data_IF_401664050813
#
_entry.id   IF_401664050813
#
_cell.length_a   1.000
_cell.length_b   1.000
_cell.length_c   1.000
_cell.angle_alpha   90.00
_cell.angle_beta   90.00
_cell.angle_gamma   90.00
#
_symmetry.space_group_name_H-M   'P 1'
#
loop_
_entity.id
_entity.type
_entity.pdbx_description
1 polymer ?
#
# COMPACT_ATOMS: atom_id res chain seq x y z
N UNK A 1 -12.89 5.09 -27.64
CA UNK A 1 -13.03 4.53 -27.16
C UNK A 1 -13.02 3.06 -27.10
N UNK A 2 -12.78 2.26 -28.29
CA UNK A 2 -12.45 0.74 -28.91
C UNK A 2 -11.03 0.40 -28.13
N UNK A 3 -10.04 1.33 -28.31
CA UNK A 3 -9.16 1.24 -27.87
C UNK A 3 -8.51 1.31 -26.97
N UNK A 4 -9.46 2.41 -25.79
CA UNK A 4 -9.21 2.55 -24.76
C UNK A 4 -9.63 1.19 -23.78
N UNK A 5 -11.00 0.61 -24.49
CA UNK A 5 -11.55 -0.64 -23.66
C UNK A 5 -10.40 -1.82 -24.01
N UNK A 6 -10.00 -2.10 -24.66
CA UNK A 6 -8.80 -3.03 -25.43
C UNK A 6 -7.65 -3.11 -24.19
N UNK A 7 -7.15 -1.98 -24.24
CA UNK A 7 -5.81 -1.64 -23.13
C UNK A 7 -6.51 -1.89 -21.70
N UNK A 8 -7.97 -1.88 -21.42
CA UNK A 8 -8.08 -1.72 -20.08
C UNK A 8 -8.50 -3.75 -19.86
N UNK A 9 -9.08 -4.21 -21.04
CA UNK A 9 -8.96 -5.60 -20.93
C UNK A 9 -7.79 -6.32 -21.02
N UNK A 10 -6.83 -5.98 -21.50
CA UNK A 10 -5.22 -6.07 -21.39
C UNK A 10 -4.85 -6.32 -20.08
N UNK A 11 -4.72 -4.84 -19.38
CA UNK A 11 -4.28 -4.80 -18.30
C UNK A 11 -5.23 -5.84 -17.30
N UNK A 12 -6.63 -5.57 -17.39
CA UNK A 12 -6.94 -6.93 -16.44
C UNK A 12 -6.57 -8.39 -17.18
N UNK A 13 -6.63 -8.62 -17.53
CA UNK A 13 -6.01 -10.04 -18.17
C UNK A 13 -4.36 -10.29 -17.66
N UNK A 14 -3.71 -9.28 -17.88
CA UNK A 14 -2.27 -8.99 -17.11
C UNK A 14 -2.36 -8.75 -15.79
N UNK A 15 -3.55 -8.37 -15.00
CA UNK A 15 -3.58 -8.85 -13.39
C UNK A 15 -3.80 -9.93 -13.01
N UNK A 16 -5.22 -10.46 -14.10
CA UNK A 16 -5.66 -11.69 -13.43
C UNK A 16 -4.30 -12.96 -13.61
N UNK A 17 -3.60 -12.71 -14.66
CA UNK A 17 -2.75 -13.58 -14.95
C UNK A 17 -1.15 -13.22 -13.63
N UNK A 18 -0.71 -12.21 -13.27
CA UNK A 18 -0.08 -11.86 -11.98
C UNK A 18 -0.81 -12.09 -10.84
N UNK A 19 -2.53 -12.44 -10.19
CA UNK A 19 -2.87 -12.91 -9.35
C UNK A 19 -2.94 -14.39 -9.14
N UNK A 20 -2.76 -14.99 -10.20
CA UNK A 20 -2.32 -16.50 -10.35
C UNK A 20 -0.95 -17.00 -10.41
N UNK A 21 -0.05 -16.12 -10.70
CA UNK A 21 1.04 -16.55 -10.57
C UNK A 21 1.39 -16.15 -8.82
N UNK A 22 0.84 -14.64 -8.09
CA UNK A 22 0.99 -14.57 -7.40
C UNK A 22 0.28 -15.56 -6.07
N UNK A 23 -0.68 -16.39 -6.81
CA UNK A 23 -1.91 -17.32 -5.44
C UNK A 23 -0.65 -18.65 -5.98
N UNK A 24 0.37 -19.35 -7.14
CA UNK A 24 0.83 -20.40 -7.04
C UNK A 24 2.21 -19.62 -6.05
N UNK A 25 2.97 -18.88 -6.28
CA UNK A 25 4.61 -18.17 -5.49
C UNK A 25 3.66 -18.57 -3.81
N UNK A 26 2.80 -18.19 -3.52
CA UNK A 26 2.20 -18.12 -1.92
C UNK A 26 2.06 -19.94 -1.83
N UNK A 27 1.72 -20.27 -2.74
CA UNK A 27 0.47 -21.45 -2.22
C UNK A 27 2.42 -22.52 -1.88
N UNK A 28 3.42 -22.58 -3.12
CA UNK A 28 4.68 -23.27 -3.22
C UNK A 28 5.47 -22.78 -1.46
N UNK A 29 5.70 -21.67 -1.19
CA UNK A 29 6.28 -20.74 -0.20
C UNK A 29 5.48 -21.49 1.03
N UNK A 30 4.35 -21.93 1.09
CA UNK A 30 4.04 -21.84 2.34
C UNK A 30 4.14 -23.58 2.39
N UNK A 31 4.18 -24.59 1.43
CA UNK A 31 4.63 -25.74 1.21
C UNK A 31 6.26 -25.67 1.81
N UNK A 32 6.65 -24.75 1.50
CA UNK A 32 8.43 -25.16 1.96
C UNK A 32 8.45 -24.03 3.21
N UNK A 33 7.23 -24.02 3.79
CA UNK A 33 8.05 -23.52 5.23
C UNK A 33 8.17 -25.00 6.45
N UNK A 34 9.43 -24.39 7.06
CA UNK A 34 10.22 -25.88 7.89
C UNK A 34 9.60 -26.20 8.90
N UNK A 35 9.35 -27.40 9.46
CA UNK A 35 8.38 -27.81 10.52
C UNK A 35 6.76 -28.34 10.01
N UNK A 36 6.52 -29.15 10.72
CA UNK A 36 5.00 -29.92 10.94
C UNK A 36 4.12 -28.59 10.99
N UNK A 37 3.07 -28.18 10.50
CA UNK A 37 2.53 -27.61 10.45
C UNK A 37 1.26 -28.16 11.88
N UNK A 38 1.01 -29.30 11.60
CA UNK A 38 0.06 -29.68 12.59
C UNK A 38 0.57 -29.65 13.92
N UNK A 39 2.06 -29.56 14.11
CA UNK A 39 2.59 -29.93 15.63
C UNK A 39 2.61 -28.47 15.89
N UNK A 40 2.91 -27.30 14.95
CA UNK A 40 3.04 -26.48 15.71
C UNK A 40 1.58 -25.61 16.05
N UNK A 41 0.69 -26.09 15.61
CA UNK A 41 -0.67 -25.46 16.58
C UNK A 41 -1.34 -26.83 17.47
N UNK A 42 -0.81 -27.68 17.49
CA UNK A 42 -1.54 -28.49 18.51
C UNK A 42 -0.41 -28.23 19.37
N UNK A 43 0.99 -27.41 19.60
CA UNK A 43 1.88 -27.68 20.25
C UNK A 43 2.27 -28.38 21.26
N UNK A 44 2.65 -28.48 22.51
CA UNK A 44 2.92 -29.16 23.01
C UNK A 44 1.77 -30.75 23.50
N UNK A 45 0.22 -30.47 23.35
CA UNK A 45 -0.33 -31.37 23.42
C UNK A 45 -0.72 -32.53 22.16
N UNK A 46 0.85 -32.24 21.35
CA UNK A 46 0.45 -33.19 19.77
C UNK A 46 1.12 -34.92 20.08
N UNK A 47 -0.23 -35.23 20.51
CA UNK A 47 0.40 -36.46 20.33
C UNK A 47 0.35 -37.29 18.68
N UNK A 48 0.92 -38.55 18.64
CA UNK A 48 0.71 -38.98 16.89
C UNK A 48 -0.29 -39.38 16.54
N UNK A 49 -1.11 -39.32 17.77
CA UNK A 49 -2.90 -39.78 17.03
C UNK A 49 -3.51 -38.18 16.77
N UNK A 50 -3.36 -37.21 17.36
CA UNK A 50 -3.74 -36.38 17.39
C UNK A 50 -3.69 -35.20 16.34
N UNK A 51 -2.33 -35.46 15.90
CA UNK A 51 -1.32 -35.06 14.83
C UNK A 51 -2.46 -35.53 13.59
N UNK A 52 -2.57 -36.47 13.41
CA UNK A 52 -3.11 -37.50 12.33
C UNK A 52 -4.62 -37.13 12.44
N UNK A 53 -5.31 -37.25 12.90
CA UNK A 53 -6.51 -36.40 13.45
C UNK A 53 -6.85 -35.00 12.64
N UNK A 54 -5.84 -34.37 13.16
CA UNK A 54 -5.78 -32.78 12.63
C UNK A 54 -5.26 -32.68 11.10
N UNK A 55 -4.54 -33.66 10.64
CA UNK A 55 -4.01 -33.61 9.00
C UNK A 55 -5.13 -34.02 8.69
N UNK A 56 -5.56 -35.12 8.81
CA UNK A 56 -6.96 -35.67 7.73
C UNK A 56 -8.03 -34.30 8.30
N UNK A 57 -8.34 -33.68 9.49
CA UNK A 57 -9.44 -32.75 9.17
C UNK A 57 -9.36 -31.25 8.41
N UNK A 58 -7.71 -31.00 8.27
CA UNK A 58 -7.03 -30.05 7.37
C UNK A 58 -7.27 -30.13 6.42
N UNK A 59 -6.79 -31.49 5.69
CA UNK A 59 -6.78 -32.10 4.40
C UNK A 59 -5.31 -31.82 3.85
N UNK A 60 -4.57 -31.79 5.13
CA UNK A 60 -2.88 -32.20 4.97
C UNK A 60 -2.35 -33.10 4.48
N UNK A 61 -3.60 -34.36 4.14
CA UNK A 61 -2.79 -35.58 3.40
C UNK A 61 -2.96 -35.48 2.10
N UNK A 62 -3.76 -34.42 2.03
CA UNK A 62 -4.00 -34.73 -0.05
C UNK A 62 -2.90 -33.98 -0.34
N UNK A 63 -2.23 -34.51 -1.77
CA UNK A 63 -1.46 -33.85 -2.71
C UNK A 63 -1.59 -32.23 -2.59
N UNK A 64 -0.34 -31.39 -2.81
CA UNK A 64 -0.40 -30.43 -2.81
C UNK A 64 -1.20 -29.02 -3.71
N UNK A 65 -1.00 -29.77 -5.06
CA UNK A 65 -1.52 -29.39 -6.21
C UNK A 65 -3.28 -29.43 -5.99
N UNK A 66 -3.94 -30.50 -5.46
CA UNK A 66 -4.82 -30.25 -4.81
C UNK A 66 -5.35 -29.58 -4.20
N UNK A 67 -4.92 -29.49 -2.78
CA UNK A 67 -4.98 -28.70 -2.19
C UNK A 67 -5.09 -26.92 -2.36
N UNK A 68 -4.51 -26.35 -3.37
CA UNK A 68 -4.38 -25.70 -4.27
C UNK A 68 -5.67 -25.32 -4.98
N UNK A 69 -6.16 -26.05 -6.20
CA UNK A 69 -6.69 -26.11 -6.58
C UNK A 69 -8.27 -25.71 -5.83
N UNK A 70 -8.34 -26.70 -4.39
CA UNK A 70 -9.63 -26.94 -3.66
C UNK A 70 -9.85 -25.34 -3.00
N UNK A 71 -8.33 -24.44 -2.69
CA UNK A 71 -8.17 -23.48 -2.25
C UNK A 71 -8.66 -22.27 -3.48
N UNK A 72 -8.32 -22.73 -4.41
CA UNK A 72 -7.93 -21.36 -4.97
C UNK A 72 -9.77 -21.42 -5.65
N UNK A 73 -10.66 -22.73 -5.62
CA UNK A 73 -11.60 -22.77 -5.97
C UNK A 73 -13.09 -22.17 -5.18
N UNK A 74 -12.29 -22.59 -3.62
CA UNK A 74 -13.42 -21.88 -3.15
C UNK A 74 -13.09 -19.99 -2.94
N UNK A 75 -11.92 -19.90 -3.15
CA UNK A 75 -11.91 -17.93 -3.21
C UNK A 75 -12.00 -17.51 -4.56
N UNK A 76 -12.30 -18.30 -5.41
CA UNK A 76 -13.33 -17.75 -6.73
C UNK A 76 -14.90 -17.82 -6.51
N UNK A 77 -15.45 -18.65 -5.32
CA UNK A 77 -16.75 -18.52 -4.74
C UNK A 77 -17.11 -17.56 -3.51
N UNK A 78 -15.44 -17.14 -3.11
CA UNK A 78 -15.78 -15.94 -1.92
C UNK A 78 -15.47 -16.73 -0.82
N UNK A 79 -15.67 -17.95 -0.79
CA UNK A 79 -15.07 -18.50 0.75
C UNK A 79 -13.47 -18.63 0.96
N UNK A 80 -13.21 -18.11 2.06
CA UNK A 80 -11.46 -17.98 2.22
C UNK A 80 -11.11 -19.45 3.26
N UNK A 81 -12.38 -19.71 3.17
CA UNK A 81 -12.14 -20.64 4.51
C UNK A 81 -12.07 -20.39 6.09
N UNK A 82 -11.39 -21.24 7.10
CA UNK A 82 -11.26 -20.98 8.29
C UNK A 82 -10.13 -20.83 9.06
N UNK A 83 -9.56 -20.40 9.46
CA UNK A 83 -8.68 -19.84 10.11
C UNK A 83 -8.40 -21.23 11.52
N UNK A 84 -7.15 -21.47 10.71
CA UNK A 84 -6.26 -23.06 11.76
C UNK A 84 -6.06 -22.44 13.00
N UNK A 85 -5.78 -21.14 13.56
CA UNK A 85 -5.23 -20.64 15.14
C UNK A 85 -6.36 -20.38 15.50
N UNK A 86 -7.72 -20.02 15.13
CA UNK A 86 -9.22 -19.52 15.86
C UNK A 86 -10.25 -19.95 15.71
N UNK A 87 -10.53 -20.51 14.36
CA UNK A 87 -11.41 -21.44 14.17
C UNK A 87 -12.37 -20.33 13.82
N UNK A 88 -12.23 -19.52 13.41
CA UNK A 88 -13.09 -18.32 12.84
C UNK A 88 -13.14 -18.52 11.34
N UNK A 89 -14.08 -17.90 10.40
CA UNK A 89 -14.08 -17.65 8.95
C UNK A 89 -13.35 -16.64 8.78
N UNK A 90 -12.74 -16.79 7.56
CA UNK A 90 -11.38 -15.66 7.37
C UNK A 90 -11.76 -14.55 6.38
N UNK A 91 -13.01 -14.59 6.20
CA UNK A 91 -14.20 -13.60 5.45
C UNK A 91 -14.15 -12.83 7.22
N UNK A 92 -14.89 -12.94 8.03
CA UNK A 92 -14.91 -12.06 9.14
C UNK A 92 -13.57 -11.85 9.77
N UNK A 93 -12.63 -12.27 9.67
CA UNK A 93 -11.05 -11.80 10.73
C UNK A 93 -11.14 -10.69 9.46
N UNK A 94 -11.02 -10.84 8.02
CA UNK A 94 -10.62 -9.90 7.11
C UNK A 94 -11.14 -8.53 7.24
N UNK A 95 -12.44 -8.70 7.19
CA UNK A 95 -13.25 -7.36 6.60
C UNK A 95 -13.52 -6.62 7.41
N UNK A 96 -13.37 -6.45 9.35
CA UNK A 96 -12.97 -5.23 9.97
C UNK A 96 -11.36 -5.07 9.62
N UNK A 97 -10.26 -5.61 9.35
CA UNK A 97 -9.47 -5.25 9.28
C UNK A 97 -8.84 -4.64 8.21
N UNK A 98 -9.51 -4.92 7.06
CA UNK A 98 -9.50 -4.24 5.89
C UNK A 98 -9.42 -2.95 5.56
N UNK A 99 -10.42 -2.92 6.91
CA UNK A 99 -11.98 -1.88 6.82
C UNK A 99 -10.50 -0.46 7.35
N UNK A 100 -9.99 -1.14 8.91
CA UNK A 100 -8.92 -0.15 9.41
C UNK A 100 -7.87 -0.22 8.77
N UNK A 101 -7.39 -1.16 7.76
CA UNK A 101 -6.26 -0.85 6.78
C UNK A 101 -6.15 0.18 5.77
N UNK A 102 -7.61 0.35 5.27
CA UNK A 102 -7.91 1.83 4.35
C UNK A 102 -8.26 2.65 4.59
N UNK A 103 -8.89 2.39 6.29
CA UNK A 103 -8.96 3.91 6.96
C UNK A 103 -7.57 4.61 7.26
N UNK A 104 -6.59 3.83 7.55
CA UNK A 104 -5.28 4.44 7.90
C UNK A 104 -4.49 4.53 6.80
N UNK A 105 -4.40 3.81 5.61
CA UNK A 105 -3.73 4.23 4.17
C UNK A 105 -4.62 5.93 3.59
N UNK A 106 -5.91 5.85 3.64
CA UNK A 106 -6.70 6.28 3.55
C UNK A 106 -6.40 8.12 4.32
N UNK A 107 -6.27 8.32 5.41
CA UNK A 107 -5.77 9.23 6.32
C UNK A 107 -4.66 9.80 5.79
N UNK A 108 -3.07 8.69 5.59
CA UNK A 108 -2.23 9.31 5.51
C UNK A 108 -2.04 9.32 3.90
N UNK A 109 -2.97 8.98 2.87
CA UNK A 109 -2.68 9.29 1.42
C UNK A 109 -3.98 10.96 1.01
N UNK A 110 -4.54 11.12 2.36
CA UNK A 110 -4.70 12.48 2.30
C UNK A 110 -4.46 13.65 3.03
N UNK A 111 -3.26 13.65 3.61
CA UNK A 111 -2.38 14.18 4.15
C UNK A 111 -1.12 14.45 3.64
N UNK A 112 -0.60 12.87 2.79
CA UNK A 112 0.49 13.09 1.93
C UNK A 112 0.40 13.61 0.31
N UNK A 113 -0.71 13.25 -0.16
CA UNK A 113 -0.83 13.28 -1.69
C UNK A 113 -0.77 15.14 -1.72
N UNK A 114 -1.44 16.10 -0.80
CA UNK A 114 -1.60 17.61 -0.91
C UNK A 114 -0.27 18.03 -0.40
N UNK A 115 0.30 17.56 0.36
CA UNK A 115 1.53 18.18 1.40
C UNK A 115 3.00 17.71 0.12
N UNK A 116 2.74 16.76 -0.67
CA UNK A 116 4.17 16.57 -1.73
C UNK A 116 3.72 17.18 -2.90
N UNK A 117 2.42 17.08 -3.37
CA UNK A 117 2.33 18.38 -4.82
C UNK A 117 2.36 19.34 -4.66
N UNK A 118 1.95 20.04 -3.55
CA UNK A 118 2.71 21.40 -3.04
C UNK A 118 3.76 22.01 -2.60
N UNK A 119 4.65 20.89 -2.01
CA UNK A 119 6.00 21.01 -1.86
C UNK A 119 6.61 20.93 -3.06
N UNK A 120 6.58 19.79 -4.05
CA UNK A 120 6.95 19.75 -5.49
C UNK A 120 6.71 20.80 -6.18
N UNK A 121 6.05 21.38 -6.34
CA UNK A 121 5.47 22.20 -7.19
C UNK A 121 6.12 23.83 -6.43
N UNK A 122 5.92 24.11 -5.38
CA UNK A 122 6.71 25.25 -4.61
C UNK A 122 8.31 25.02 -5.09
N UNK A 123 8.75 24.14 -4.79
CA UNK A 123 10.58 23.17 -5.01
C UNK A 123 10.78 23.62 -6.82
N UNK A 124 9.74 22.86 -7.30
CA UNK A 124 10.55 23.66 -8.67
C UNK A 124 9.78 25.38 -9.23
N UNK A 125 9.25 25.76 -8.37
CA UNK A 125 8.87 27.14 -8.35
C UNK A 125 10.01 28.40 -8.43
N UNK A 126 10.75 27.54 -7.20
CA UNK A 126 11.78 28.17 -6.07
C UNK A 126 12.99 27.34 -6.71
N UNK A 127 13.59 26.88 -7.73
CA UNK A 127 14.27 26.29 -8.27
C UNK A 127 15.81 26.83 -8.01
N UNK A 128 16.31 25.91 -7.45
CA UNK A 128 17.86 26.08 -7.16
C UNK A 128 17.98 27.44 -5.93
N UNK A 129 16.60 27.34 -5.03
CA UNK A 129 16.30 28.02 -3.84
C UNK A 129 17.31 27.57 -2.44
N UNK A 130 17.46 28.34 -1.09
CA UNK A 130 17.08 27.64 -0.29
C UNK A 130 16.26 26.97 -0.06
N UNK A 131 15.15 26.97 0.02
CA UNK A 131 13.97 26.30 0.15
C UNK A 131 14.37 24.84 -0.25
N UNK A 132 14.09 24.97 -2.09
CA UNK A 132 14.56 23.96 -3.14
C UNK A 132 15.41 22.82 -2.59
N UNK A 133 16.68 23.40 -2.04
CA UNK A 133 17.79 22.74 -1.06
C UNK A 133 17.29 22.25 -0.15
N UNK A 134 16.49 22.79 1.35
CA UNK A 134 16.22 22.54 2.69
C UNK A 134 15.27 21.31 2.55
N UNK A 135 14.02 21.62 1.56
CA UNK A 135 12.95 20.66 0.92
C UNK A 135 13.64 19.19 0.37
N UNK A 136 14.57 19.21 -0.38
CA UNK A 136 15.26 17.93 -0.83
C UNK A 136 16.48 17.49 0.51
N UNK A 137 17.06 17.69 1.20
CA UNK A 137 17.54 17.36 2.39
C UNK A 137 16.82 16.61 2.81
N UNK A 138 15.83 17.43 3.51
CA UNK A 138 15.01 16.46 4.72
C UNK A 138 14.11 15.76 3.84
N UNK A 139 13.82 15.49 2.74
CA UNK A 139 13.38 14.24 1.81
C UNK A 139 13.87 13.13 1.94
N UNK A 140 15.28 13.56 1.56
CA UNK A 140 16.38 12.67 1.20
C UNK A 140 16.52 12.36 2.76
N UNK A 141 17.02 12.83 3.46
CA UNK A 141 17.25 12.24 5.03
C UNK A 141 16.15 11.40 5.57
N UNK A 142 14.55 12.05 4.99
CA UNK A 142 13.21 11.08 5.13
C UNK A 142 13.54 9.55 5.03
N UNK A 143 13.90 9.57 3.43
CA UNK A 143 14.02 8.27 2.93
C UNK A 143 15.61 7.20 3.41
N UNK A 144 16.49 7.93 4.08
CA UNK A 144 17.85 7.02 4.31
C UNK A 144 17.27 6.49 5.47
N UNK A 145 16.18 6.85 6.09
CA UNK A 145 15.62 5.92 7.84
C UNK A 145 14.84 4.75 7.30
N UNK A 146 15.16 3.67 7.59
CA UNK A 146 14.14 2.55 7.63
C UNK A 146 12.62 2.94 8.38
N UNK A 147 11.57 2.52 7.91
CA UNK A 147 10.07 3.36 8.26
C UNK A 147 10.12 3.28 10.17
N UNK A 148 9.91 1.65 10.45
CA UNK A 148 10.11 1.31 11.86
C UNK A 148 10.78 1.99 13.07
N UNK A 149 11.91 2.40 11.94
CA UNK A 149 12.84 3.71 12.80
C UNK A 149 12.39 4.66 13.14
N UNK A 150 11.71 5.60 11.98
CA UNK A 150 11.01 6.87 11.72
C UNK A 150 9.55 6.59 13.16
N UNK A 151 9.03 5.58 13.05
CA UNK A 151 7.99 4.98 13.79
C UNK A 151 8.41 5.37 15.49
N UNK A 152 9.31 4.89 15.80
CA UNK A 152 9.77 4.41 17.39
C UNK A 152 10.52 5.75 17.51
N UNK A 153 11.40 6.70 16.42
CA UNK A 153 11.50 7.92 17.16
C UNK A 153 10.37 8.93 17.15
N UNK A 154 9.19 9.12 16.38
CA UNK A 154 7.75 9.36 16.76
C UNK A 154 7.16 9.73 17.68
N UNK A 155 6.96 8.13 17.81
CA UNK A 155 6.50 7.48 19.16
C UNK A 155 7.44 7.96 20.77
N UNK A 156 9.07 7.83 20.76
CA UNK A 156 9.81 8.10 21.69
C UNK A 156 9.34 9.84 22.11
N UNK A 157 9.21 10.70 21.18
CA UNK A 157 9.30 11.95 21.32
C UNK A 157 8.01 12.51 21.20
N UNK A 158 6.50 12.21 20.75
CA UNK A 158 5.88 12.68 20.54
C UNK A 158 4.93 12.35 21.87
N UNK A 159 4.37 10.86 21.87
CA UNK A 159 3.93 9.81 22.33
C UNK A 159 4.74 9.62 24.18
N UNK A 160 5.94 9.58 23.71
CA UNK A 160 6.26 9.11 25.51
C UNK A 160 7.07 10.56 26.13
N UNK A 161 7.12 11.45 25.05
CA UNK A 161 8.13 12.82 25.76
C UNK A 161 7.05 14.18 25.68
N UNK A 162 6.11 13.98 25.15
CA UNK A 162 5.85 15.25 24.75
C UNK A 162 4.13 14.95 25.25
N UNK A 163 3.46 13.66 25.28
CA UNK A 163 2.14 13.31 25.49
C UNK A 163 1.46 13.88 24.32
N UNK A 164 1.92 13.93 23.25
CA UNK A 164 0.64 14.60 22.12
C UNK A 164 -0.50 13.79 22.09
N UNK A 165 0.38 12.07 21.18
CA UNK A 165 -0.58 11.04 20.79
C UNK A 165 -0.20 10.06 21.41
N UNK A 166 -1.42 9.04 21.32
CA UNK A 166 -1.27 7.71 21.64
C UNK A 166 0.08 7.00 21.64
N UNK A 167 0.74 5.86 22.08
CA UNK A 167 1.42 5.39 21.61
C UNK A 167 1.40 4.23 20.82
N UNK A 168 -0.17 3.73 20.84
CA UNK A 168 -0.71 2.28 20.81
C UNK A 168 -1.96 3.04 19.49
N UNK A 169 -2.53 2.93 18.55
CA UNK A 169 -3.51 3.03 17.67
C UNK A 169 -4.12 2.10 17.88
N UNK A 170 -4.98 1.92 19.11
CA UNK A 170 -6.39 0.63 19.47
C UNK A 170 -7.46 1.39 18.97
N UNK A 171 -8.19 1.14 18.31
CA UNK A 171 -9.41 1.85 17.65
C UNK A 171 -10.46 0.75 17.79
N UNK A 172 -10.23 -0.20 18.99
CA UNK A 172 -11.58 -1.13 19.46
C UNK A 172 -12.54 -0.31 20.37
N UNK A 173 -13.87 -0.48 20.48
CA UNK A 173 -14.54 -0.08 20.56
C UNK A 173 -15.54 1.31 20.45
N UNK A 174 -16.64 1.57 20.44
CA UNK A 174 -17.61 2.95 19.67
C UNK A 174 -16.55 4.18 20.03
N UNK A 175 -15.51 4.43 19.39
CA UNK A 175 -15.43 5.82 19.52
C UNK A 175 -15.64 6.53 18.23
N UNK A 176 -16.09 7.76 18.71
CA UNK A 176 -16.44 8.62 17.51
C UNK A 176 -15.42 9.23 16.59
N UNK A 177 -15.61 9.55 15.52
CA UNK A 177 -15.10 9.60 14.20
C UNK A 177 -13.83 10.44 14.64
N UNK A 178 -14.01 11.80 15.38
CA UNK A 178 -12.42 12.24 15.85
C UNK A 178 -11.79 12.05 17.20
N UNK A 179 -11.99 10.85 17.85
CA UNK A 179 -11.09 10.04 18.55
C UNK A 179 -9.98 8.97 17.74
N UNK A 180 -11.18 8.80 16.45
CA UNK A 180 -10.38 7.52 15.71
C UNK A 180 -9.54 8.08 14.78
N UNK A 181 -9.91 9.24 14.16
CA UNK A 181 -8.59 10.32 13.14
C UNK A 181 -7.76 10.46 14.31
N UNK A 182 -7.66 11.00 15.99
CA UNK A 182 -6.73 11.30 16.48
C UNK A 182 -5.66 10.09 16.92
N UNK A 183 -6.41 8.91 17.30
CA UNK A 183 -5.60 7.74 17.64
C UNK A 183 -4.99 7.14 16.16
N UNK A 184 -5.28 7.33 15.01
CA UNK A 184 -4.55 7.20 13.73
C UNK A 184 -3.38 7.86 13.21
N UNK A 185 -3.44 9.51 13.81
CA UNK A 185 -2.87 10.88 13.60
C UNK A 185 -0.70 9.83 13.58
N UNK A 186 -0.79 9.65 14.58
CA UNK A 186 0.72 9.38 14.75
C UNK A 186 1.38 8.10 13.76
N UNK A 187 0.52 6.93 13.32
CA UNK A 187 0.54 5.87 12.29
C UNK A 187 0.36 7.12 10.97
N UNK A 188 -0.39 7.24 10.49
CA UNK A 188 -0.28 7.99 9.60
C UNK A 188 0.69 9.17 9.32
N UNK A 189 1.55 10.04 9.99
CA UNK A 189 2.56 10.61 10.19
C UNK A 189 3.31 9.96 9.29
N UNK A 190 3.74 8.67 9.90
CA UNK A 190 5.03 7.77 9.94
C UNK A 190 5.22 7.58 8.43
N UNK A 191 3.53 7.14 7.74
CA UNK A 191 3.19 6.72 6.74
C UNK A 191 3.82 8.19 5.68
N UNK A 192 3.21 9.28 6.21
CA UNK A 192 3.28 10.64 5.30
C UNK A 192 4.42 10.96 5.07
N UNK A 193 5.51 10.66 5.99
CA UNK A 193 7.03 11.03 6.08
C UNK A 193 7.64 10.23 4.98
N UNK A 194 7.39 8.82 4.66
CA UNK A 194 7.90 8.38 3.87
C UNK A 194 7.61 8.76 2.20
N UNK A 195 6.44 9.00 2.09
CA UNK A 195 5.56 8.71 0.73
C UNK A 195 5.98 10.14 0.09
N UNK A 196 5.65 10.77 1.33
CA UNK A 196 5.68 12.33 0.76
C UNK A 196 7.22 12.59 0.39
N UNK A 197 8.13 12.26 0.35
CA UNK A 197 9.67 12.27 0.02
C UNK A 197 9.60 11.81 -1.19
N UNK A 198 9.29 10.68 -1.54
CA UNK A 198 8.94 10.47 -3.18
C UNK A 198 8.46 10.85 -3.88
N UNK A 199 6.75 11.03 -3.48
CA UNK A 199 5.86 12.19 -4.38
C UNK A 199 6.29 13.43 -4.87
N UNK A 200 6.87 14.00 -3.37
CA UNK A 200 7.59 15.32 -3.67
C UNK A 200 9.08 15.46 -4.94
N UNK A 201 9.85 15.04 -4.48
CA UNK A 201 10.60 14.67 -6.07
C UNK A 201 10.61 14.22 -7.18
N UNK A 202 9.13 13.75 -7.33
CA UNK A 202 9.12 13.04 -8.80
C UNK A 202 8.05 14.26 -9.44
N UNK A 203 7.12 14.77 -8.05
CA UNK A 203 6.25 15.70 -8.72
C UNK A 203 7.28 17.32 -9.11
N UNK A 204 8.21 17.48 -8.53
CA UNK A 204 9.35 18.29 -8.97
C UNK A 204 10.05 18.21 -9.93
N UNK A 205 10.53 17.07 -10.27
CA UNK A 205 11.24 16.65 -11.42
C UNK A 205 10.08 16.48 -12.71
N UNK A 206 9.16 16.08 -12.97
CA UNK A 206 8.18 16.30 -13.59
C UNK A 206 7.15 17.70 -14.09
N UNK A 207 7.85 18.51 -13.31
CA UNK A 207 7.23 20.17 -13.77
C UNK A 207 8.72 20.49 -14.26
N UNK A 208 10.19 20.19 -13.70
CA UNK A 208 11.42 20.47 -14.41
C UNK A 208 11.56 20.44 -15.79
N UNK A 209 11.11 19.25 -15.81
CA UNK A 209 11.21 18.33 -17.29
C UNK A 209 10.38 19.19 -18.12
N UNK A 210 8.81 19.60 -17.73
CA UNK A 210 8.16 20.55 -18.58
C UNK A 210 8.61 21.54 -19.06
N UNK A 211 9.01 22.37 -17.87
CA UNK A 211 9.88 22.95 -18.36
C UNK A 211 10.94 23.91 -19.02
N UNK A 212 11.63 22.72 -19.81
CA UNK A 212 12.47 22.37 -20.66
C UNK A 212 11.97 23.01 -22.12
N UNK A 213 10.60 22.57 -21.88
CA UNK A 213 9.95 22.35 -23.39
C UNK A 213 9.92 23.46 -24.39
N UNK A 214 9.46 23.59 -25.41
CA UNK A 214 9.62 24.72 -26.53
C UNK A 214 8.58 25.74 -26.68
N UNK A 215 7.40 25.26 -25.70
CA UNK A 215 6.36 26.12 -25.90
C UNK A 215 6.47 26.83 -24.00
N UNK A 216 6.85 26.50 -23.27
CA UNK A 216 7.17 26.72 -22.13
C UNK A 216 8.35 28.14 -22.31
N UNK A 217 9.81 28.07 -22.94
CA UNK A 217 10.40 29.22 -23.55
C UNK A 217 9.47 29.87 -24.64
N UNK A 218 8.96 30.06 -25.41
CA UNK A 218 7.75 30.84 -25.96
C UNK A 218 7.29 31.42 -25.26
N UNK A 219 6.49 31.16 -23.93
CA UNK A 219 5.81 31.93 -22.95
C UNK A 219 6.84 32.68 -22.19
N UNK A 220 7.95 32.28 -21.88
CA UNK A 220 8.77 32.95 -21.30
C UNK A 220 9.01 34.61 -22.07
N UNK A 221 9.64 34.42 -23.56
CA UNK A 221 9.73 34.75 -24.61
C UNK A 221 9.02 36.09 -24.45
N UNK A 222 7.16 35.49 -24.56
CA UNK A 222 6.79 36.71 -24.28
C UNK A 222 6.10 37.31 -22.69
N UNK A 223 7.42 37.54 -22.07
CA UNK A 223 7.08 38.13 -20.79
C UNK A 223 6.50 37.45 -19.99
N UNK A 224 6.18 36.46 -19.91
CA UNK A 224 4.76 35.65 -18.70
C UNK A 224 5.62 35.40 -17.22
N UNK A 225 5.41 35.60 -16.32
CA UNK A 225 6.12 35.36 -14.72
C UNK A 225 5.88 34.10 -15.02
N UNK A 226 7.05 33.78 -14.22
CA UNK A 226 7.53 32.43 -13.87
C UNK A 226 6.32 31.38 -12.90
N UNK A 227 5.24 32.22 -12.51
CA UNK A 227 4.05 31.37 -11.40
C UNK A 227 3.42 31.71 -12.65
N UNK A 228 3.01 31.83 -13.01
CA UNK A 228 1.77 31.92 -14.47
C UNK A 228 2.45 30.75 -15.06
N UNK A 229 3.29 30.63 -15.75
CA UNK A 229 4.38 29.67 -16.63
C UNK A 229 3.70 27.92 -15.84
N UNK A 230 4.24 28.01 -14.72
CA UNK A 230 4.24 26.82 -14.10
C UNK A 230 2.50 26.46 -13.54
N UNK A 231 1.48 27.19 -12.96
CA UNK A 231 0.60 26.92 -12.49
C UNK A 231 -0.29 26.67 -13.69
N UNK A 232 -0.14 27.46 -14.78
CA UNK A 232 -1.66 27.55 -16.23
C UNK A 232 -0.83 26.52 -17.45
N UNK A 233 0.20 26.61 -17.57
CA UNK A 233 1.26 25.45 -18.85
C UNK A 233 1.46 24.63 -18.40
N UNK A 234 2.62 24.67 -17.12
CA UNK A 234 3.21 23.42 -16.48
C UNK A 234 2.62 22.95 -15.86
N UNK A 235 2.06 23.06 -14.78
CA UNK A 235 1.33 22.03 -13.84
C UNK A 235 0.04 21.07 -15.05
N UNK A 236 -0.66 21.80 -15.58
CA UNK A 236 -1.89 21.15 -16.12
C UNK A 236 -1.33 19.93 -17.19
N UNK A 237 0.00 19.92 -17.66
CA UNK A 237 0.86 19.19 -18.84
C UNK A 237 1.66 18.07 -17.66
N UNK A 238 1.66 18.63 -16.64
CA UNK A 238 2.09 17.43 -15.51
C UNK A 238 1.39 16.79 -14.70
N UNK A 239 -0.06 17.03 -14.88
CA UNK A 239 -0.68 15.92 -14.03
C UNK A 239 -0.78 14.55 -14.45
N UNK A 240 -0.48 13.97 -15.70
CA UNK A 240 -0.44 12.63 -16.67
C UNK A 240 0.52 11.90 -15.15
N UNK A 241 1.75 12.89 -15.78
CA UNK A 241 2.89 12.00 -15.07
C UNK A 241 2.90 12.34 -13.47
N UNK A 242 2.06 13.42 -12.80
CA UNK A 242 1.93 13.59 -11.42
C UNK A 242 0.77 12.39 -10.53
N UNK A 243 0.04 12.36 -11.49
CA UNK A 243 -1.07 10.90 -10.93
C UNK A 243 -0.80 9.82 -10.94
N UNK A 244 0.23 9.21 -11.82
CA UNK A 244 0.79 8.22 -11.87
C UNK A 244 1.94 7.91 -10.46
N UNK A 245 2.80 9.21 -11.04
CA UNK A 245 3.39 9.07 -9.04
C UNK A 245 2.33 8.81 -7.58
N UNK A 246 1.38 9.53 -8.24
CA UNK A 246 0.37 9.87 -6.40
C UNK A 246 0.12 8.21 -6.50
N UNK A 247 -0.36 7.40 -7.70
CA UNK A 247 -1.14 5.76 -7.47
C UNK A 247 -0.50 4.97 -7.40
N UNK A 248 1.08 5.01 -7.56
CA UNK A 248 2.48 4.28 -7.78
C UNK A 248 2.58 4.17 -5.93
N UNK A 249 2.85 5.48 -4.95
CA UNK A 249 2.64 5.44 -3.87
C UNK A 249 1.30 4.95 -3.45
N UNK A 250 0.11 5.16 -3.83
CA UNK A 250 -0.76 5.09 -2.99
C UNK A 250 -0.78 3.22 -2.79
N UNK A 251 -0.25 2.54 -3.84
CA UNK A 251 0.07 1.08 -3.76
C UNK A 251 0.79 0.73 -2.79
N UNK A 252 1.84 1.53 -2.87
CA UNK A 252 3.12 1.22 -1.88
C UNK A 252 2.85 1.23 -0.26
N UNK A 253 1.55 2.74 -0.57
CA UNK A 253 1.25 2.56 1.07
C UNK A 253 0.57 1.54 1.56
N UNK A 254 -0.50 0.62 0.73
CA UNK A 254 -1.07 -0.63 1.08
C UNK A 254 -0.22 -1.48 1.48
N UNK A 255 0.95 -1.75 0.93
CA UNK A 255 2.07 -2.50 1.68
C UNK A 255 2.84 -2.28 2.53
N UNK A 256 3.21 -0.88 2.73
CA UNK A 256 4.26 -0.43 3.60
C UNK A 256 3.26 -0.52 4.69
N UNK A 257 1.68 -0.10 4.93
CA UNK A 257 0.48 -0.30 5.64
C UNK A 257 1.55 -1.17 7.09
N UNK A 258 1.81 -2.74 6.70
CA UNK A 258 2.25 -3.38 7.18
C UNK A 258 3.10 -3.58 8.58
N UNK A 259 3.92 -2.54 8.13
CA UNK A 259 5.16 -2.26 9.21
C UNK A 259 4.30 -1.53 10.29
N UNK A 260 3.94 -0.46 9.97
CA UNK A 260 3.07 0.90 10.64
C UNK A 260 1.97 0.48 11.51
N UNK A 261 1.15 -0.89 11.14
CA UNK A 261 0.27 -1.74 11.97
C UNK A 261 0.79 -2.74 12.78
N UNK A 262 2.05 -3.18 12.54
CA UNK A 262 2.47 -4.19 13.82
C UNK A 262 3.17 -2.85 14.67
N UNK A 263 3.91 -2.20 14.35
CA UNK A 263 4.79 -0.92 15.35
C UNK A 263 3.64 -0.10 16.42
N UNK A 264 2.48 -0.05 15.94
CA UNK A 264 1.42 0.80 16.34
C UNK A 264 0.77 -0.09 17.31
N UNK A 265 0.63 -1.20 16.82
CA UNK A 265 -0.49 -2.37 17.46
C UNK A 265 -1.79 -1.98 17.04
N UNK A 266 -2.00 -1.94 15.44
CA UNK A 266 -3.25 -1.54 15.07
C UNK A 266 -4.09 -2.52 14.35
N UNK A 267 -4.80 -2.87 14.49
CA UNK A 267 -5.67 -3.69 14.24
C UNK A 267 -6.67 -4.18 12.47
N UNK A 268 -5.29 -3.62 11.70
CA UNK A 268 -5.26 -4.04 10.56
C UNK A 268 -5.12 -5.14 9.71
N UNK A 269 -5.11 -5.30 8.36
CA UNK A 269 -4.49 -6.72 7.35
C UNK A 269 -3.43 -7.11 7.95
N UNK A 270 -2.40 -5.76 7.59
CA UNK A 270 -1.11 -6.18 7.64
C UNK A 270 -0.52 -6.72 9.70
N UNK A 271 -1.13 -6.09 10.28
CA UNK A 271 -1.13 -7.02 11.69
C UNK A 271 -1.41 -8.39 11.33
N UNK A 272 -2.68 -8.68 11.17
CA UNK A 272 -3.42 -9.82 10.58
C UNK A 272 -2.34 -11.05 10.48
N UNK A 273 -1.94 -10.40 9.15
CA UNK A 273 -0.76 -10.98 8.37
C UNK A 273 0.34 -11.44 9.38
N UNK A 274 0.90 -10.51 9.56
CA UNK A 274 2.25 -10.90 10.86
C UNK A 274 1.98 -12.00 11.75
N UNK A 275 0.72 -11.67 12.40
CA UNK A 275 -0.17 -12.30 13.27
C UNK A 275 0.24 -13.83 12.93
N UNK A 276 -0.59 -13.88 11.52
CA UNK A 276 -0.46 -15.56 11.21
C UNK A 276 0.24 -16.20 10.97
N UNK A 277 1.70 -15.32 9.86
CA UNK A 277 2.71 -16.06 9.47
C UNK A 277 3.02 -16.56 11.49
N UNK A 278 3.44 -15.97 12.38
CA UNK A 278 3.98 -15.89 13.36
C UNK A 278 3.17 -17.52 14.29
N UNK A 279 1.75 -17.81 13.87
CA UNK A 279 1.13 -18.79 14.55
C UNK A 279 0.53 -19.79 13.25
N UNK A 280 1.58 -20.02 12.38
CA UNK A 280 1.51 -20.62 10.85
C UNK A 280 -0.23 -20.81 10.74
N UNK A 281 -1.10 -19.86 10.73
CA UNK A 281 -2.54 -19.75 10.11
C UNK A 281 -2.19 -19.81 9.01
N UNK A 282 -1.85 -20.47 7.72
CA UNK A 282 -1.39 -21.09 6.45
C UNK A 282 -2.57 -20.27 5.52
N UNK A 283 -4.18 -20.61 5.83
CA UNK A 283 -5.14 -19.78 5.15
C UNK A 283 -5.54 -18.48 5.40
N UNK A 284 -4.74 -18.15 6.46
CA UNK A 284 -5.21 -16.70 6.53
C UNK A 284 -3.97 -15.83 6.07
N UNK A 285 -3.20 -16.59 5.89
CA UNK A 285 -2.01 -16.01 5.11
C UNK A 285 -1.67 -16.00 3.75
N UNK A 286 -2.46 -17.20 3.15
CA UNK A 286 -2.85 -16.80 2.16
C UNK A 286 -3.82 -16.03 1.28
N UNK A 287 -4.50 -16.31 2.07
CA UNK A 287 -6.06 -15.66 1.53
C UNK A 287 -5.40 -13.49 1.96
N UNK A 288 -4.84 -13.09 3.02
CA UNK A 288 -3.89 -11.89 3.07
C UNK A 288 -3.17 -11.49 1.63
N UNK A 289 -2.33 -12.25 1.65
CA UNK A 289 -1.44 -12.35 0.81
C UNK A 289 -1.92 -11.69 -0.76
N UNK A 290 -3.34 -12.71 -1.20
CA UNK A 290 -3.77 -12.36 -2.13
C UNK A 290 -4.75 -11.58 -2.53
N UNK A 291 -4.99 -10.33 -1.22
CA UNK A 291 -5.84 -9.63 -0.99
C UNK A 291 -5.22 -8.31 -1.09
N UNK A 292 -3.27 -8.31 -0.76
CA UNK A 292 -2.69 -7.19 -0.49
C UNK A 292 -2.21 -6.91 -2.32
N UNK A 293 -2.21 -8.57 -2.83
CA UNK A 293 -1.59 -8.41 -4.03
C UNK A 293 -2.85 -8.05 -5.19
N UNK A 294 -3.96 -8.22 -5.17
CA UNK A 294 -5.30 -7.79 -5.56
C UNK A 294 -5.30 -6.54 -5.51
N UNK A 295 -5.15 -5.40 -3.90
CA UNK A 295 -5.16 -4.59 -3.96
C UNK A 295 -4.35 -3.31 -4.95
N UNK A 296 -3.16 -3.92 -4.71
CA UNK A 296 -1.90 -3.61 -5.28
C UNK A 296 -2.34 -3.32 -6.89
N UNK A 297 -2.39 -4.57 -7.35
CA UNK A 297 -2.89 -4.54 -8.91
C UNK A 297 -3.88 -3.82 -9.52
N UNK A 298 -5.19 -3.41 -8.92
CA UNK A 298 -6.17 -2.57 -8.59
C UNK A 298 -5.53 -1.13 -8.91
N UNK A 299 -4.79 -0.69 -7.51
CA UNK A 299 -4.44 0.87 -8.06
C UNK A 299 -3.74 0.81 -8.89
N UNK A 300 -2.67 -0.09 -9.67
CA UNK A 300 -1.87 0.49 -10.71
C UNK A 300 -2.75 0.10 -12.12
N UNK A 301 -3.91 -0.52 -12.26
CA UNK A 301 -4.96 -0.66 -13.23
C UNK A 301 -5.64 0.67 -12.80
N UNK A 302 -6.24 1.50 -12.18
CA UNK A 302 -6.44 3.03 -11.91
C UNK A 302 -5.61 3.90 -12.48
N UNK A 303 -4.14 3.85 -11.68
CA UNK A 303 -3.45 4.90 -12.13
C UNK A 303 -3.36 4.85 -13.87
N UNK A 304 -3.22 3.35 -14.12
CA UNK A 304 -3.28 3.50 -16.13
C UNK A 304 -4.56 4.33 -16.68
N UNK A 305 -5.93 4.07 -16.11
CA UNK A 305 -6.59 4.56 -16.44
C UNK A 305 -6.57 6.11 -16.48
N UNK A 306 -6.41 6.44 -15.33
CA UNK A 306 -6.68 7.96 -14.68
C UNK A 306 -5.49 8.63 -15.65
N UNK A 307 -4.54 8.05 -15.59
CA UNK A 307 -3.20 8.84 -16.48
C UNK A 307 -4.01 8.55 -17.82
N UNK A 308 -4.48 7.73 -18.52
CA UNK A 308 -4.67 8.15 -19.90
C UNK A 308 -6.61 8.98 -20.46
N UNK A 309 -6.76 8.93 -19.06
CA UNK A 309 -8.27 10.27 -18.75
C UNK A 309 -7.41 11.49 -18.84
N UNK A 310 -6.43 11.63 -18.13
CA UNK A 310 -5.69 13.17 -17.80
C UNK A 310 -5.03 13.51 -19.22
N UNK A 311 -4.30 12.36 -20.16
CA UNK A 311 -3.34 12.98 -21.30
C UNK A 311 -4.08 12.04 -22.61
N UNK A 312 -4.85 12.08 -22.91
CA UNK A 312 -5.56 11.86 -24.34
C UNK A 312 -4.38 11.53 -25.57
N UNK A 313 -3.34 12.39 -25.38
CA UNK A 313 -2.28 11.89 -26.58
C UNK A 313 -2.14 10.44 -26.18
N UNK A 314 -1.59 10.19 -25.16
CA UNK A 314 -1.20 8.59 -24.32
C UNK A 314 -1.97 7.51 -25.21
N UNK A 315 -3.23 8.35 -26.34
CA UNK A 315 -3.82 7.24 -26.73
C UNK A 315 -3.82 6.56 -28.23
N UNK A 316 -2.39 7.92 -28.79
CA UNK A 316 -2.18 8.05 -29.90
C UNK A 316 -0.86 8.17 -29.90
N UNK A 317 0.08 6.61 -29.69
CA UNK A 317 1.65 7.07 -29.85
C UNK A 317 2.27 7.24 -31.44
N UNK A 318 2.85 8.27 -31.90
CA UNK A 318 3.18 8.38 -32.90
C UNK A 318 3.85 6.84 -32.84
#
# INVERSE_FOLDING_TARGET
>A
MAKLLKMVAQRLALGLLTLLVVSIIISIAVELLPGDLAQAILGQGATPETVAAFRHQVGLDLPAHVRYFHWLGGILHGDFGTSLASNRQISELIGVRFENTLALAGLAAAIAVPLAVTLGVLAALYRNSLYDRLVNIVTLTSISFPEFFVAYILILFLAVKVHIFPSIANVSGDLGFFQHVYRLLLPALVLTLVVVAHMMRMTRAAIINLLASPYIEMAMLKGMSRSRIIVHHALPNALSPIINVIVINLAYLIVGVVVVEVVFVYPGLGQLFVDSVSKRDIPVVQATCLIFAAAYILLNLTADILSILSNPRLMHPR
#
